data_IF_759194771775
#
_entry.id   IF_759194771775
#
_cell.length_a   1.000
_cell.length_b   1.000
_cell.length_c   1.000
_cell.angle_alpha   90.00
_cell.angle_beta   90.00
_cell.angle_gamma   90.00
#
_symmetry.space_group_name_H-M   'P 1'
#
loop_
_entity.id
_entity.type
_entity.pdbx_description
1 polymer ?
#
# COMPACT_ATOMS: atom_id res chain seq x y z
N UNK A 1 7.99 10.46 8.30
CA UNK A 1 8.02 8.80 7.00
C UNK A 1 6.86 8.42 7.25
N UNK A 2 6.05 8.03 8.34
CA UNK A 2 5.24 7.12 7.97
C UNK A 2 4.05 7.51 6.81
N UNK A 3 3.99 8.50 6.43
CA UNK A 3 3.27 8.93 5.16
C UNK A 3 3.89 8.43 3.63
N UNK A 4 5.19 8.54 3.82
CA UNK A 4 5.97 8.26 2.90
C UNK A 4 6.25 6.77 2.47
N UNK A 5 6.29 6.04 3.40
CA UNK A 5 6.31 4.69 3.50
C UNK A 5 5.26 3.90 2.85
N UNK A 6 3.92 4.30 3.52
CA UNK A 6 2.68 4.58 2.97
C UNK A 6 2.43 4.49 1.51
N UNK A 7 2.75 5.67 1.04
CA UNK A 7 2.82 5.54 0.10
C UNK A 7 3.76 4.54 -0.87
N UNK A 8 4.75 4.59 -1.00
CA UNK A 8 6.09 3.69 -1.32
C UNK A 8 5.01 2.04 -0.89
N UNK A 9 4.74 1.83 -0.02
CA UNK A 9 4.00 0.59 -0.21
C UNK A 9 2.80 0.40 -1.10
N UNK A 10 1.69 1.86 -0.83
CA UNK A 10 0.67 1.56 -2.29
C UNK A 10 1.20 1.59 -3.73
N UNK A 11 2.28 2.11 -3.77
CA UNK A 11 2.63 2.09 -5.08
C UNK A 11 3.86 0.78 -5.76
N UNK A 12 4.19 0.38 -4.47
CA UNK A 12 5.06 -1.44 -4.98
C UNK A 12 3.79 -2.16 -5.12
N UNK A 13 3.00 -2.14 -4.77
CA UNK A 13 1.72 -3.05 -4.63
C UNK A 13 0.92 -2.87 -6.02
N UNK A 14 0.27 -1.43 -6.30
CA UNK A 14 -0.15 -1.26 -7.93
C UNK A 14 1.18 -1.39 -8.71
N UNK A 15 2.33 -1.49 -8.78
CA UNK A 15 3.17 -2.30 -9.87
C UNK A 15 2.93 -3.78 -9.75
N UNK A 16 2.44 -4.47 -8.63
CA UNK A 16 2.47 -5.45 -9.07
C UNK A 16 1.21 -6.39 -9.24
N UNK A 17 0.17 -5.51 -8.87
CA UNK A 17 -0.88 -5.33 -9.65
C UNK A 17 -0.91 -5.46 -10.89
N UNK A 18 -0.69 -4.30 -11.75
CA UNK A 18 -0.31 -3.71 -12.92
C UNK A 18 -0.15 -5.29 -13.92
N UNK A 19 1.45 -5.73 -13.49
CA UNK A 19 2.36 -6.65 -13.90
C UNK A 19 1.96 -8.14 -13.70
N UNK A 20 0.84 -8.39 -12.59
CA UNK A 20 0.19 -9.51 -12.69
C UNK A 20 -1.01 -9.68 -13.55
N UNK A 21 -1.53 -8.36 -14.41
CA UNK A 21 -2.68 -8.34 -15.14
C UNK A 21 -1.78 -8.54 -16.86
N UNK A 22 -0.70 -8.83 -16.91
CA UNK A 22 0.27 -8.64 -18.18
C UNK A 22 0.02 -10.18 -18.22
N UNK A 23 -0.28 -11.25 -19.44
CA UNK A 23 0.35 -12.99 -18.75
C UNK A 23 1.31 -12.87 -19.56
N UNK A 24 2.32 -12.14 -20.51
CA UNK A 24 3.29 -12.49 -20.65
C UNK A 24 4.77 -11.47 -19.82
N UNK A 25 4.20 -11.33 -19.13
CA UNK A 25 5.66 -10.54 -18.28
C UNK A 25 5.62 -11.17 -16.96
N UNK A 26 5.37 -11.97 -16.91
CA UNK A 26 5.76 -13.40 -15.73
C UNK A 26 4.82 -14.32 -15.99
N UNK A 27 6.26 -15.98 -16.23
CA UNK A 27 5.90 -17.00 -16.16
C UNK A 27 4.54 -17.71 -15.59
N UNK A 28 3.17 -16.80 -14.97
CA UNK A 28 2.43 -17.05 -14.12
C UNK A 28 1.94 -15.81 -13.18
N UNK A 29 1.50 -15.91 -11.99
CA UNK A 29 0.72 -14.88 -10.98
C UNK A 29 1.79 -14.94 -10.42
N UNK A 30 2.66 -14.38 -10.32
CA UNK A 30 4.05 -13.52 -9.59
C UNK A 30 4.29 -12.32 -8.56
N UNK A 31 4.77 -12.14 -7.52
CA UNK A 31 5.39 -11.23 -6.72
C UNK A 31 6.85 -10.82 -7.36
N UNK A 32 6.37 -9.12 -8.31
CA UNK A 32 7.57 -8.76 -9.06
C UNK A 32 8.07 -7.62 -7.81
N UNK A 33 7.65 -7.28 -6.98
CA UNK A 33 8.47 -6.56 -6.03
C UNK A 33 8.59 -6.79 -4.78
N UNK A 34 9.64 -6.77 -4.21
CA UNK A 34 10.42 -7.30 -3.16
C UNK A 34 9.65 -6.66 -1.62
N UNK A 35 9.17 -5.12 -1.67
CA UNK A 35 8.53 -4.87 -0.92
C UNK A 35 6.87 -5.00 -0.65
N UNK A 36 6.49 -5.69 -2.02
CA UNK A 36 4.98 -6.24 -1.81
C UNK A 36 5.54 -7.96 -1.70
N UNK A 37 6.94 -8.20 -1.53
CA UNK A 37 6.44 -9.90 -0.80
C UNK A 37 6.49 -9.39 -0.27
N UNK A 38 7.28 -8.28 1.22
CA UNK A 38 7.21 -8.78 2.48
C UNK A 38 6.23 -7.88 2.94
N UNK A 39 4.48 -7.46 2.12
CA UNK A 39 3.72 -7.50 2.30
C UNK A 39 2.43 -8.67 2.43
N UNK A 40 2.60 -9.35 1.11
CA UNK A 40 1.73 -10.22 0.93
C UNK A 40 2.45 -11.80 1.53
N UNK A 41 3.67 -11.57 1.10
CA UNK A 41 3.83 -13.19 1.49
C UNK A 41 4.42 -14.37 0.37
N UNK A 42 4.45 -15.52 0.97
CA UNK A 42 4.80 -17.08 0.15
C UNK A 42 2.88 -17.71 0.51
N UNK A 43 2.50 -16.77 0.39
CA UNK A 43 0.78 -17.39 -0.31
C UNK A 43 0.06 -17.84 -1.35
N UNK A 44 -0.87 -18.72 -1.89
CA UNK A 44 -1.31 -18.50 -3.13
C UNK A 44 -1.63 -17.57 -3.53
N UNK A 45 -1.01 -16.66 -4.84
CA UNK A 45 -1.24 -16.15 -5.28
C UNK A 45 -2.08 -15.29 -6.29
N UNK A 46 -3.29 -15.05 -6.07
CA UNK A 46 -4.23 -14.76 -7.46
C UNK A 46 -4.33 -13.07 -7.51
N UNK A 47 -5.08 -12.81 -9.19
CA UNK A 47 -5.41 -11.79 -9.13
C UNK A 47 -6.04 -10.36 -7.94
N UNK A 48 -7.18 -11.19 -7.60
CA UNK A 48 -7.95 -11.12 -6.86
C UNK A 48 -7.63 -10.18 -5.33
N UNK A 49 -6.31 -11.08 -5.00
CA UNK A 49 -5.91 -10.96 -3.86
C UNK A 49 -5.08 -9.51 -3.80
N UNK A 50 -4.42 -9.72 -4.55
CA UNK A 50 -3.58 -8.66 -4.98
C UNK A 50 -4.16 -7.13 -5.31
N UNK A 51 -5.21 -7.28 -5.79
CA UNK A 51 -6.27 -6.45 -5.49
C UNK A 51 -6.77 -5.83 -4.50
N UNK A 52 -7.04 -6.84 -3.82
CA UNK A 52 -7.42 -6.55 -2.28
C UNK A 52 -6.36 -6.20 -1.63
N UNK A 53 -5.20 -6.35 -1.70
CA UNK A 53 -4.13 -5.79 -0.96
C UNK A 53 -3.43 -4.24 -1.49
N UNK A 54 -3.87 -4.01 -2.87
CA UNK A 54 -3.86 -2.78 -3.31
C UNK A 54 -5.04 -2.01 -2.47
N UNK A 55 -6.44 -2.08 -2.30
CA UNK A 55 -7.20 -1.41 -1.70
C UNK A 55 -6.97 -1.22 -0.82
N UNK A 56 -6.88 -2.15 0.09
CA UNK A 56 -6.88 -2.08 1.63
C UNK A 56 -5.82 -1.08 1.64
N UNK A 57 -4.90 -0.63 1.53
CA UNK A 57 -3.30 0.13 1.76
C UNK A 57 -3.21 1.18 0.74
N UNK A 58 -4.24 1.09 0.10
CA UNK A 58 -4.71 2.35 -0.72
C UNK A 58 -5.82 3.10 -0.02
N UNK A 59 -6.55 2.20 0.90
CA UNK A 59 -7.63 3.28 2.18
C UNK A 59 -6.62 3.85 3.20
N UNK A 60 -5.86 2.91 4.01
CA UNK A 60 -4.87 2.99 4.96
C UNK A 60 -3.84 3.99 4.63
N UNK A 61 -3.59 4.10 3.68
CA UNK A 61 -2.60 5.53 2.92
C UNK A 61 -3.49 6.75 3.15
N UNK A 62 -4.69 6.70 2.63
CA UNK A 62 -6.10 7.63 2.05
C UNK A 62 -6.07 8.07 3.47
N UNK A 63 -6.62 7.02 4.76
CA UNK A 63 -7.04 7.57 6.14
C UNK A 63 -5.62 8.06 6.83
N UNK A 64 -4.36 7.64 6.52
CA UNK A 64 -3.33 8.72 7.19
C UNK A 64 -2.91 9.63 7.23
N UNK A 65 -3.47 10.21 5.51
CA UNK A 65 -3.15 11.70 4.69
C UNK A 65 -4.28 12.44 5.77
N UNK A 66 -5.34 11.95 6.21
CA UNK A 66 -6.73 12.74 6.88
C UNK A 66 -6.23 12.91 7.74
N UNK A 67 -5.67 12.05 8.53
CA UNK A 67 -5.91 11.84 9.83
C UNK A 67 -4.41 12.86 10.50
N UNK A 68 -3.57 13.30 9.89
CA UNK A 68 -2.26 13.18 9.94
C UNK A 68 -2.84 14.96 10.25
N UNK A 69 -3.28 15.83 9.56
CA UNK A 69 -3.63 17.20 10.09
C UNK A 69 -4.05 17.14 11.24
N UNK A 70 -5.22 16.39 11.07
CA UNK A 70 -6.51 16.46 12.36
C UNK A 70 -5.49 16.25 13.70
N UNK A 71 -4.48 15.29 13.85
CA UNK A 71 -3.67 15.42 15.16
C UNK A 71 -3.01 16.40 15.02
N UNK A 72 -2.50 16.75 14.16
CA UNK A 72 -1.68 17.67 13.97
C UNK A 72 -2.14 19.56 14.87
N UNK A 73 -3.13 19.57 14.47
CA UNK A 73 -4.15 20.56 14.71
C UNK A 73 -4.19 20.01 16.43
N UNK A 74 -4.89 18.73 16.26
CA UNK A 74 -5.22 18.60 18.05
C UNK A 74 -3.86 19.16 19.00
N UNK A 75 -2.69 18.87 18.80
CA UNK A 75 -1.61 18.93 19.09
C UNK A 75 -0.86 20.36 19.77
N UNK A 76 -1.38 21.25 18.25
CA UNK A 76 -1.15 22.43 18.33
C UNK A 76 -2.02 23.46 19.20
N UNK A 77 -3.54 23.09 19.58
CA UNK A 77 -4.36 23.74 20.10
C UNK A 77 -4.21 22.94 21.38
N UNK A 78 -3.96 22.03 21.90
CA UNK A 78 -3.23 21.42 23.28
C UNK A 78 -2.11 22.13 23.75
N UNK A 79 -1.10 22.51 22.91
CA UNK A 79 0.16 23.54 23.75
C UNK A 79 0.05 24.44 23.62
N UNK A 80 -1.39 25.20 23.24
CA UNK A 80 -1.68 26.68 23.53
C UNK A 80 -2.14 27.03 24.74
N UNK A 81 -2.65 26.11 25.16
CA UNK A 81 -3.52 26.05 26.37
C UNK A 81 -2.54 25.76 27.98
#
# INVERSE_FOLDING_TARGET
MAIALAVLSVLSLSQNYTQSLIPEANDGIGISNILAYWIIGETQWTQEMFKSFYDQSTYLALLLILLYPVVLLAETKLKRR
#
